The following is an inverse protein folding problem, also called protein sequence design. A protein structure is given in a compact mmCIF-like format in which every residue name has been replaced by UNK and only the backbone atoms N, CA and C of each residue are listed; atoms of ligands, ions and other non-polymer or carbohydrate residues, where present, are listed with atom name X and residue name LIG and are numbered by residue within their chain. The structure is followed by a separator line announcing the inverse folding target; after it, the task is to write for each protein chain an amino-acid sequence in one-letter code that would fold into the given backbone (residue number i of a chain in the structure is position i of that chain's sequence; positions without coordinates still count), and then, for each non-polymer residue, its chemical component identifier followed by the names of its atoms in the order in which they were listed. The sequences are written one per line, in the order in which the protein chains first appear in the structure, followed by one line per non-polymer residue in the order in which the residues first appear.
data_IF_447473371475
#
_entry.id   IF_447473371475
#
_cell.length_a   1.000
_cell.length_b   1.000
_cell.length_c   1.000
_cell.angle_alpha   90.00
_cell.angle_beta   90.00
_cell.angle_gamma   90.00
#
_symmetry.space_group_name_H-M   'P 1'
#
loop_
_entity.id
_entity.type
_entity.pdbx_description
1 polymer ?
#
# COMPACT_ATOMS: atom_id res chain seq x y z
N UNK A 1 30.31 -45.33 -49.22
CA UNK A 1 30.14 -45.96 -48.02
C UNK A 1 30.61 -45.39 -46.68
N UNK A 2 29.68 -44.97 -45.73
CA UNK A 2 29.92 -45.60 -44.49
C UNK A 2 29.23 -45.34 -43.52
N UNK A 3 28.48 -46.31 -43.66
CA UNK A 3 27.05 -46.68 -42.51
C UNK A 3 27.98 -46.18 -41.14
N UNK A 4 27.12 -45.46 -40.13
CA UNK A 4 27.34 -45.84 -38.66
C UNK A 4 25.89 -45.45 -38.10
N UNK A 5 24.96 -46.75 -37.57
CA UNK A 5 23.94 -46.80 -36.52
C UNK A 5 24.83 -46.07 -35.30
N UNK A 6 23.50 -45.64 -34.26
CA UNK A 6 23.41 -45.84 -33.08
C UNK A 6 22.50 -44.75 -32.26
N UNK A 7 20.94 -44.52 -31.93
CA UNK A 7 20.39 -45.78 -31.04
C UNK A 7 20.06 -44.52 -30.02
N UNK A 8 18.32 -44.33 -29.75
CA UNK A 8 18.03 -44.53 -28.85
C UNK A 8 18.10 -42.61 -27.81
N UNK A 9 16.88 -42.58 -28.08
CA UNK A 9 16.48 -41.10 -27.02
C UNK A 9 15.11 -40.75 -26.89
N UNK A 10 13.89 -41.65 -26.73
CA UNK A 10 12.77 -41.47 -26.39
C UNK A 10 12.63 -40.44 -25.19
N UNK A 11 13.01 -39.37 -24.98
CA UNK A 11 12.96 -38.62 -23.69
C UNK A 11 11.57 -37.62 -23.38
N UNK A 12 10.37 -38.29 -23.02
CA UNK A 12 9.42 -37.52 -22.67
C UNK A 12 9.44 -37.07 -21.42
N UNK A 13 9.43 -35.99 -21.53
CA UNK A 13 9.85 -34.81 -20.24
C UNK A 13 8.58 -34.13 -20.39
N UNK A 14 7.54 -34.81 -20.11
CA UNK A 14 6.41 -33.89 -19.43
C UNK A 14 6.64 -33.28 -18.21
N UNK A 15 7.29 -31.99 -18.17
CA UNK A 15 7.35 -31.45 -16.93
C UNK A 15 5.97 -30.65 -16.49
N UNK A 16 5.32 -31.17 -15.59
CA UNK A 16 4.27 -30.65 -14.98
C UNK A 16 4.42 -29.78 -14.13
N UNK A 17 4.66 -28.67 -14.69
CA UNK A 17 4.15 -27.31 -13.68
C UNK A 17 2.90 -27.54 -12.76
N UNK A 18 3.17 -28.16 -12.02
CA UNK A 18 2.71 -27.82 -10.51
C UNK A 18 2.99 -25.96 -10.13
N UNK A 19 2.27 -25.29 -10.55
CA UNK A 19 1.60 -23.84 -10.40
C UNK A 19 1.00 -24.20 -8.72
N UNK A 20 2.06 -24.53 -7.90
CA UNK A 20 1.60 -24.15 -6.88
C UNK A 20 1.22 -22.76 -6.59
N UNK A 21 0.03 -22.07 -6.12
CA UNK A 21 -0.10 -20.97 -5.75
C UNK A 21 0.58 -20.43 -5.04
N UNK A 22 0.75 -19.50 -5.65
CA UNK A 22 1.65 -18.73 -4.57
C UNK A 22 0.80 -17.88 -3.46
N UNK A 23 0.34 -18.42 -2.20
CA UNK A 23 -0.24 -17.74 -1.58
C UNK A 23 0.34 -16.02 -1.44
N UNK A 24 0.28 -15.10 -2.17
CA UNK A 24 0.68 -13.67 -2.06
C UNK A 24 -0.55 -13.21 -0.63
N UNK A 25 0.53 -13.20 0.24
CA UNK A 25 0.05 -12.04 1.48
C UNK A 25 -0.89 -10.63 0.94
N UNK A 26 -1.91 -11.06 0.79
CA UNK A 26 -2.62 -10.36 0.42
C UNK A 26 -2.57 -8.99 0.88
N UNK A 27 -1.60 -8.68 0.26
CA UNK A 27 -1.43 -6.61 0.64
C UNK A 27 -2.69 -5.73 1.18
N UNK A 28 -2.72 -5.50 2.44
CA UNK A 28 -4.09 -4.75 2.80
C UNK A 28 -5.07 -4.03 1.59
N UNK A 29 -5.74 -3.51 1.16
CA UNK A 29 -6.07 -3.16 0.11
C UNK A 29 -5.92 -1.83 0.28
N UNK A 30 -5.92 -1.28 1.03
CA UNK A 30 -5.70 0.26 1.48
C UNK A 30 -4.40 0.54 1.99
N UNK A 31 -3.51 1.28 1.20
CA UNK A 31 -2.18 2.04 1.44
C UNK A 31 -2.50 3.10 1.99
N UNK A 32 -1.44 3.23 3.17
CA UNK A 32 -1.50 4.64 3.89
C UNK A 32 -0.31 4.95 3.82
N UNK A 33 -0.22 6.52 3.63
CA UNK A 33 0.88 7.59 3.56
C UNK A 33 0.48 8.60 4.28
N UNK A 34 1.66 8.63 5.34
CA UNK A 34 1.39 9.64 6.00
C UNK A 34 3.09 10.99 5.95
N UNK A 35 2.23 11.80 5.86
CA UNK A 35 3.71 13.15 5.84
C UNK A 35 3.18 14.02 6.87
N UNK A 36 4.76 14.53 7.32
CA UNK A 36 4.55 15.67 8.56
C UNK A 36 5.94 16.84 8.19
N UNK A 37 5.24 18.11 8.70
CA UNK A 37 5.87 19.26 8.64
C UNK A 37 5.86 20.01 9.80
N UNK A 38 6.69 20.07 10.05
CA UNK A 38 6.53 21.30 11.25
C UNK A 38 7.29 22.21 10.76
N UNK A 39 7.09 23.89 11.15
CA UNK A 39 7.22 25.15 10.59
C UNK A 39 8.21 25.44 11.26
N UNK A 40 8.50 26.80 11.41
CA UNK A 40 9.60 27.56 11.93
C UNK A 40 8.93 28.30 13.76
N UNK A 41 7.47 28.13 13.31
CA UNK A 41 6.72 28.65 14.57
C UNK A 41 6.07 27.43 15.12
N UNK A 42 6.45 26.50 15.25
CA UNK A 42 6.44 24.94 15.48
C UNK A 42 4.78 24.71 15.19
N UNK A 43 4.33 25.12 14.17
CA UNK A 43 2.65 24.80 13.62
C UNK A 43 2.82 23.42 12.56
N UNK A 44 1.97 22.61 12.76
CA UNK A 44 2.35 21.01 12.50
C UNK A 44 1.30 20.95 11.66
N UNK A 45 1.68 20.80 10.44
CA UNK A 45 0.90 20.02 9.22
C UNK A 45 0.91 18.28 8.77
N UNK A 46 -0.03 17.85 9.33
CA UNK A 46 -0.22 16.41 8.60
C UNK A 46 -0.94 16.30 7.32
N UNK A 47 -0.17 15.26 6.32
CA UNK A 47 -1.36 14.71 5.13
C UNK A 47 -1.22 13.52 5.22
N UNK A 48 -2.06 12.73 5.24
CA UNK A 48 -2.83 11.30 5.24
C UNK A 48 -2.85 11.41 3.42
N UNK A 49 -2.33 10.36 2.74
CA UNK A 49 -2.95 10.01 1.78
C UNK A 49 -3.50 8.59 2.18
N UNK A 50 -4.16 8.60 1.20
CA UNK A 50 -5.09 6.90 0.80
C UNK A 50 -5.24 6.31 -0.07
N UNK A 51 -4.75 4.97 -0.35
CA UNK A 51 -4.90 4.85 -1.84
C UNK A 51 -4.99 3.04 -1.78
N UNK A 52 -6.65 3.08 -2.75
CA UNK A 52 -6.78 2.05 -2.72
C UNK A 52 -5.99 1.14 -4.24
N UNK A 53 -5.02 0.16 -3.07
CA UNK A 53 -4.21 -0.97 -3.99
C UNK A 53 -5.21 -2.30 -4.70
N UNK A 54 -5.94 -2.44 -3.76
CA UNK A 54 -7.42 -4.18 -4.02
C UNK A 54 -7.86 -3.54 -5.38
N UNK A 55 -8.37 -4.71 -6.13
CA UNK A 55 -9.31 -4.86 -6.74
C UNK A 55 -10.79 -4.37 -7.34
N UNK A 56 -11.37 -4.57 -5.76
CA UNK A 56 -12.28 -3.86 -5.02
C UNK A 56 -12.72 -2.52 -4.56
N UNK A 57 -13.23 -2.05 -4.97
CA UNK A 57 -13.86 -0.74 -4.05
C UNK A 57 -14.11 -0.79 -2.45
N UNK A 58 -13.59 0.14 -1.73
CA UNK A 58 -13.15 0.17 -0.54
C UNK A 58 -14.55 1.55 0.08
N UNK A 59 -15.02 0.51 1.00
CA UNK A 59 -16.60 1.88 1.38
C UNK A 59 -16.48 2.12 2.76
N UNK A 60 -16.90 3.45 3.01
CA UNK A 60 -17.09 4.04 4.16
C UNK A 60 -16.14 4.01 4.96
N UNK A 61 -14.81 4.21 4.48
CA UNK A 61 -13.50 4.84 4.81
C UNK A 61 -13.54 5.83 5.91
N UNK A 62 -13.16 6.03 7.08
CA UNK A 62 -12.98 6.85 8.28
C UNK A 62 -11.67 7.65 8.96
N UNK A 63 -11.08 8.52 7.80
CA UNK A 63 -9.90 8.95 8.21
C UNK A 63 -10.03 9.62 10.01
N UNK A 64 -8.87 8.90 10.82
CA UNK A 64 -9.36 9.85 11.79
C UNK A 64 -7.23 10.08 12.28
N UNK A 65 -7.17 11.25 12.41
CA UNK A 65 -5.58 11.73 12.72
C UNK A 65 -5.56 11.32 14.52
N UNK A 66 -4.76 10.65 14.92
CA UNK A 66 -4.83 10.45 16.33
C UNK A 66 -3.30 10.81 16.88
N UNK A 67 -3.73 12.07 17.81
CA UNK A 67 -2.46 12.43 18.78
C UNK A 67 -2.74 12.08 19.93
N UNK A 68 -1.47 12.06 20.84
CA UNK A 68 -1.20 11.34 21.88
C UNK A 68 -2.05 11.74 23.07
N UNK A 69 -2.92 12.77 22.67
CA UNK A 69 -3.87 14.18 23.66
C UNK A 69 -5.13 14.04 22.55
N UNK A 70 -4.94 13.98 21.30
CA UNK A 70 -5.90 14.47 20.56
C UNK A 70 -6.75 13.90 20.10
N UNK A 71 -7.96 13.97 19.10
CA UNK A 71 -8.38 13.13 18.47
C UNK A 71 -9.46 14.35 17.12
N UNK A 72 -8.31 13.98 15.58
CA UNK A 72 -9.21 15.07 14.97
C UNK A 72 -10.09 13.88 13.55
N UNK A 73 -10.85 13.96 13.53
CA UNK A 73 -11.49 12.70 12.53
C UNK A 73 -11.66 13.89 11.24
N UNK A 74 -11.89 13.06 10.18
CA UNK A 74 -11.82 13.64 8.98
C UNK A 74 -12.74 13.11 8.20
N UNK A 75 -13.41 13.73 7.57
CA UNK A 75 -15.03 13.70 6.92
C UNK A 75 -14.43 12.33 5.84
N UNK A 76 -16.16 11.36 6.19
CA UNK A 76 -16.16 9.58 5.69
C UNK A 76 -16.01 9.79 4.19
N UNK A 77 -14.82 9.12 3.11
CA UNK A 77 -14.72 8.77 2.92
C UNK A 77 -15.70 7.30 2.06
N UNK A 78 -17.23 7.52 1.18
CA UNK A 78 -18.41 7.08 1.23
C UNK A 78 -18.01 5.73 0.44
N UNK A 79 -16.80 6.16 -0.70
CA UNK A 79 -16.07 4.93 -1.57
C UNK A 79 -14.76 5.43 -2.10
N UNK A 80 -13.86 4.78 -2.33
CA UNK A 80 -12.53 4.64 -3.17
C UNK A 80 -12.33 3.47 -3.72
N UNK A 81 -12.71 4.22 -5.09
CA UNK A 81 -12.48 2.64 -6.14
C UNK A 81 -11.12 2.68 -6.23
N UNK A 82 -10.80 0.96 -6.97
CA UNK A 82 -9.78 0.74 -6.79
C UNK A 82 -8.41 1.57 -7.98
N UNK A 83 -7.11 1.84 -7.46
CA UNK A 83 -6.44 2.61 -7.89
C UNK A 83 -6.33 4.03 -7.54
N UNK A 84 -7.89 4.17 -7.36
CA UNK A 84 -8.60 5.71 -6.50
C UNK A 84 -6.80 6.33 -5.19
N UNK A 85 -6.25 7.56 -5.41
CA UNK A 85 -6.06 8.07 -4.10
C UNK A 85 -6.55 9.17 -3.52
N UNK A 86 -6.46 9.60 -2.41
CA UNK A 86 -6.80 10.97 -1.69
C UNK A 86 -5.82 11.43 -0.82
N UNK A 87 -5.49 12.47 -0.96
CA UNK A 87 -4.38 12.87 0.11
C UNK A 87 -5.52 14.19 1.29
N UNK A 88 -5.68 14.05 2.56
CA UNK A 88 -6.39 14.60 3.76
C UNK A 88 -5.05 15.05 4.27
N UNK A 89 -5.55 16.56 4.72
CA UNK A 89 -4.64 17.80 5.48
C UNK A 89 -5.19 18.02 6.86
N UNK A 90 -4.19 17.59 7.72
CA UNK A 90 -4.67 17.79 9.11
C UNK A 90 -3.55 19.18 9.83
N UNK A 91 -4.53 20.42 10.05
CA UNK A 91 -3.63 21.46 10.51
C UNK A 91 -3.78 21.69 11.77
N UNK A 92 -4.88 21.05 12.45
CA UNK A 92 -5.22 21.03 13.98
C UNK A 92 -4.58 20.44 15.16
N UNK A 93 -3.11 19.94 14.86
CA UNK A 93 -2.31 20.06 16.12
C UNK A 93 -1.87 21.29 16.61
N UNK A 94 -1.89 21.27 17.90
CA UNK A 94 -1.36 21.98 18.71
C UNK A 94 0.16 22.61 18.61
N UNK A 95 1.00 23.36 18.27
CA UNK A 95 2.31 24.02 17.99
C UNK A 95 3.06 23.51 18.84
N UNK A 96 4.17 22.86 18.75
CA UNK A 96 5.19 21.88 19.01
C UNK A 96 6.43 22.92 18.89
N UNK A 97 7.04 22.43 20.39
CA UNK A 97 8.63 23.18 20.42
C UNK A 97 9.34 21.99 19.49
N UNK A 98 10.44 22.77 18.57
CA UNK A 98 11.64 22.37 18.00
C UNK A 98 12.63 22.12 19.15
N UNK A 99 13.01 20.19 19.54
CA UNK A 99 14.24 20.31 20.00
C UNK A 99 16.05 20.36 19.21
N UNK A 100 16.61 20.94 19.89
CA UNK A 100 18.10 21.48 19.48
C UNK A 100 17.97 22.56 18.53
N UNK A 101 17.37 23.49 18.82
CA UNK A 101 17.30 24.82 18.55
C UNK A 101 17.73 25.75 19.05
#
# INVERSE_FOLDING_TARGET
MKILWQSTGFFLLCASLLAAGRGEAAQAPLQVITESRVDPDGRVQVWLTLKNRGSEPLLKVQPLFHFHHSRSPMSPIQRLEPGQEITLENTGHPPVRRAGR
#
